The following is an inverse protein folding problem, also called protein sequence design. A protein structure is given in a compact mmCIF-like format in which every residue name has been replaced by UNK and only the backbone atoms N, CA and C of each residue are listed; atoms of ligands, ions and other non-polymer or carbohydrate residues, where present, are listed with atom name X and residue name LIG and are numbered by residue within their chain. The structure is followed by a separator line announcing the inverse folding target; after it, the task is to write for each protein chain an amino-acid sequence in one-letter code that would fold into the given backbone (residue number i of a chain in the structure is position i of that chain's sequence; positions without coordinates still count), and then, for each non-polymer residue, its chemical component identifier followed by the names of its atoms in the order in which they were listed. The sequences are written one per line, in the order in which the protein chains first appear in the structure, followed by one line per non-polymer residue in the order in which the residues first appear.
data_IF_257832433150
#
_entry.id   IF_257832433150
#
_cell.length_a   1.000
_cell.length_b   1.000
_cell.length_c   1.000
_cell.angle_alpha   90.00
_cell.angle_beta   90.00
_cell.angle_gamma   90.00
#
_symmetry.space_group_name_H-M   'P 1'
#
loop_
_entity.id
_entity.type
_entity.pdbx_description
1 polymer ?
#
# COMPACT_ATOMS: atom_id res chain seq x y z
N UNK A 1 -9.13 20.67 -0.16
CA UNK A 1 -8.63 19.77 0.15
C UNK A 1 -8.35 18.09 0.56
N UNK A 2 -8.34 17.44 -0.24
CA UNK A 2 -8.70 15.64 0.78
C UNK A 2 -7.11 15.67 1.70
N UNK A 3 -8.36 15.52 2.73
CA UNK A 3 -7.19 15.59 4.23
C UNK A 3 -6.43 13.66 4.53
N UNK A 4 -6.03 12.76 3.99
CA UNK A 4 -5.58 11.56 3.26
C UNK A 4 -4.91 11.15 4.92
N UNK A 5 -5.76 10.80 5.76
CA UNK A 5 -5.14 10.53 7.03
C UNK A 5 -4.29 9.05 6.98
N UNK A 6 -3.13 9.08 6.53
CA UNK A 6 -2.75 7.88 6.18
C UNK A 6 -1.80 7.73 7.74
N UNK A 7 -2.03 5.81 7.82
CA UNK A 7 -2.06 5.95 9.44
C UNK A 7 -1.05 4.32 8.73
N UNK A 8 0.28 4.66 9.34
CA UNK A 8 0.82 3.59 9.12
C UNK A 8 0.96 2.22 11.00
N UNK A 9 0.43 1.58 10.95
CA UNK A 9 0.95 1.04 12.02
C UNK A 9 2.04 0.10 11.92
N UNK A 10 2.66 0.14 13.49
CA UNK A 10 3.62 -0.38 13.83
C UNK A 10 3.76 -1.09 15.28
N UNK A 11 3.45 -2.11 15.37
CA UNK A 11 2.88 -2.15 16.69
C UNK A 11 1.66 -2.49 17.62
N UNK A 12 1.34 -3.70 17.96
CA UNK A 12 0.51 -3.78 18.92
C UNK A 12 0.65 -3.14 20.15
N UNK A 13 1.30 -2.16 20.82
CA UNK A 13 1.43 -1.54 22.05
C UNK A 13 0.75 -1.98 23.14
N UNK A 14 0.42 -2.87 24.14
CA UNK A 14 -0.26 -3.08 25.42
C UNK A 14 0.13 -1.81 26.15
N UNK A 15 -0.51 -0.69 26.09
CA UNK A 15 -1.16 0.04 27.48
C UNK A 15 -1.52 -0.20 28.36
N UNK A 16 -1.67 -0.15 29.34
CA UNK A 16 -2.27 -0.24 30.64
C UNK A 16 -3.96 -0.84 30.26
N UNK A 17 -4.29 -2.47 30.65
CA UNK A 17 -5.25 -2.55 30.28
C UNK A 17 -6.76 -2.09 30.29
N UNK A 18 -6.74 -1.25 29.35
CA UNK A 18 -7.81 -0.83 28.82
C UNK A 18 -8.51 -1.85 27.90
N UNK A 19 -9.02 -2.68 27.73
CA UNK A 19 -9.41 -3.81 26.96
C UNK A 19 -9.58 -3.48 25.57
N UNK A 20 -9.24 -3.24 24.90
CA UNK A 20 -9.13 -2.97 23.11
C UNK A 20 -9.76 -4.37 22.87
N UNK A 21 -11.09 -4.74 22.38
CA UNK A 21 -11.31 -6.10 21.79
C UNK A 21 -10.10 -5.75 20.55
N UNK A 22 -9.79 -7.02 19.93
CA UNK A 22 -8.83 -7.12 19.08
C UNK A 22 -9.48 -6.51 18.04
N UNK A 23 -8.75 -5.91 17.23
CA UNK A 23 -8.19 -5.25 15.67
C UNK A 23 -8.74 -6.23 14.92
N UNK A 24 -9.83 -6.74 14.93
CA UNK A 24 -10.63 -7.58 13.54
C UNK A 24 -11.04 -6.65 12.90
N UNK A 25 -10.00 -5.54 12.64
CA UNK A 25 -10.56 -4.53 11.64
C UNK A 25 -10.13 -4.13 10.21
N UNK A 26 -9.44 -5.01 9.36
CA UNK A 26 -9.00 -5.11 8.58
C UNK A 26 -9.93 -6.14 7.69
N UNK A 27 -11.19 -5.46 6.81
CA UNK A 27 -12.37 -6.48 6.03
C UNK A 27 -11.88 -7.14 5.17
N UNK A 28 -10.85 -6.37 4.31
CA UNK A 28 -10.37 -6.76 3.17
C UNK A 28 -8.82 -6.82 2.80
N UNK A 29 -7.88 -7.72 2.66
CA UNK A 29 -6.49 -7.51 1.36
C UNK A 29 -6.58 -8.06 0.29
N UNK A 30 -6.05 -7.07 -0.19
CA UNK A 30 -5.80 -7.76 -1.78
C UNK A 30 -4.44 -8.42 -1.58
N UNK A 31 -5.05 -9.64 -1.93
CA UNK A 31 -3.44 -10.89 -2.25
C UNK A 31 -2.46 -10.13 -3.27
N UNK A 32 -1.37 -10.26 -3.20
CA UNK A 32 0.04 -10.91 -3.53
C UNK A 32 0.39 -9.56 -4.49
N UNK A 33 -0.22 -8.86 -5.40
CA UNK A 33 -0.11 -7.85 -6.25
C UNK A 33 -0.35 -6.88 -6.11
N UNK A 34 -1.32 -6.20 -5.14
CA UNK A 34 -1.83 -4.99 -4.85
C UNK A 34 -2.93 -4.68 -6.01
N UNK A 35 -3.73 -5.21 -6.68
CA UNK A 35 -4.16 -4.77 -8.12
C UNK A 35 -5.35 -3.88 -7.46
N UNK A 36 -4.98 -2.77 -8.04
CA UNK A 36 -5.95 -1.47 -7.70
C UNK A 36 -6.95 -1.62 -8.31
N UNK A 37 -7.15 -2.79 -9.85
CA UNK A 37 -8.25 -2.71 -10.10
C UNK A 37 -9.37 -3.88 -9.88
N UNK A 38 -9.37 -4.42 -8.75
CA UNK A 38 -10.09 -5.02 -7.64
C UNK A 38 -10.27 -3.89 -6.41
N UNK A 39 -10.14 -3.08 -6.82
CA UNK A 39 -10.61 -1.51 -5.33
C UNK A 39 -12.21 -1.49 -5.88
N UNK A 40 -12.56 -1.21 -6.82
CA UNK A 40 -13.82 -0.74 -7.67
C UNK A 40 -15.07 -1.63 -6.81
N UNK A 41 -14.85 -3.13 -6.98
CA UNK A 41 -15.75 -4.26 -6.50
C UNK A 41 -15.86 -4.25 -5.12
N UNK A 42 -14.74 -4.37 -4.70
CA UNK A 42 -14.55 -4.48 -3.05
C UNK A 42 -15.25 -3.22 -2.92
N UNK A 43 -14.49 -2.32 -2.87
CA UNK A 43 -15.65 -0.94 -2.19
C UNK A 43 -17.30 -0.76 -2.81
N UNK A 44 -18.12 -1.26 -3.83
CA UNK A 44 -19.25 -1.36 -4.24
C UNK A 44 -20.41 -2.45 -3.94
N UNK A 45 -19.31 -3.44 -3.37
CA UNK A 45 -20.02 -4.60 -2.85
C UNK A 45 -19.87 -4.65 -1.35
N UNK A 46 -18.90 -4.45 -0.78
CA UNK A 46 -19.05 -5.02 0.72
C UNK A 46 -18.83 -3.70 1.67
N UNK A 47 -18.84 -2.68 1.08
CA UNK A 47 -18.61 -1.23 1.58
C UNK A 47 -17.33 -1.06 2.53
N UNK A 48 -16.66 -2.40 2.32
CA UNK A 48 -15.00 -1.87 3.26
C UNK A 48 -14.59 -0.46 3.47
N UNK A 49 -14.54 -0.57 4.98
CA UNK A 49 -13.68 1.25 5.48
C UNK A 49 -12.46 0.62 5.49
N UNK A 50 -11.80 -0.89 5.46
CA UNK A 50 -10.14 -0.85 5.85
C UNK A 50 -9.65 -1.84 4.73
N UNK A 51 -8.36 -0.75 4.21
CA UNK A 51 -7.49 -1.11 2.56
C UNK A 51 -6.69 -1.60 3.34
N UNK A 52 -6.06 -2.16 2.81
CA UNK A 52 -4.36 -2.33 2.73
C UNK A 52 -3.69 -2.23 1.58
N UNK A 53 -2.67 -1.70 1.64
CA UNK A 53 -1.51 -2.17 0.16
C UNK A 53 -0.22 -2.34 0.74
N UNK A 54 0.46 -2.92 0.29
CA UNK A 54 2.21 -3.35 0.65
C UNK A 54 2.98 -2.40 -0.25
N UNK A 55 3.75 -1.36 -0.25
CA UNK A 55 4.73 -0.61 -0.86
C UNK A 55 5.64 -1.12 -1.15
N UNK A 56 6.31 -1.79 -1.77
CA UNK A 56 7.79 -2.53 -2.18
C UNK A 56 8.94 -1.37 -2.76
N UNK A 57 10.12 -0.63 -1.82
CA UNK A 57 10.92 0.35 -2.59
C UNK A 57 11.95 -0.72 -3.25
N UNK A 58 12.17 -0.43 -4.46
CA UNK A 58 12.79 -1.05 -5.21
C UNK A 58 14.30 -0.13 -5.81
N UNK A 59 15.10 -0.31 -5.64
CA UNK A 59 16.74 0.33 -6.41
C UNK A 59 16.21 0.71 -7.82
N UNK A 60 16.76 1.84 -8.25
CA UNK A 60 17.04 2.20 -9.87
C UNK A 60 17.25 1.21 -10.66
N UNK A 61 18.23 0.40 -10.55
CA UNK A 61 18.52 -0.91 -11.08
C UNK A 61 17.35 -1.89 -11.78
N UNK A 62 16.41 -2.09 -10.86
CA UNK A 62 15.06 -2.92 -10.57
C UNK A 62 14.17 -1.87 -11.57
N UNK A 63 13.88 -0.72 -11.08
CA UNK A 63 13.02 0.73 -11.67
C UNK A 63 13.49 0.81 -13.26
N UNK A 64 14.32 0.63 -13.34
CA UNK A 64 14.86 0.95 -14.70
C UNK A 64 15.17 0.16 -15.79
N UNK A 65 14.91 -0.81 -15.24
CA UNK A 65 14.66 -2.40 -16.31
C UNK A 65 13.42 -2.24 -17.57
N UNK A 66 14.12 -1.99 -18.55
CA UNK A 66 13.15 -2.61 -19.63
C UNK A 66 11.96 -3.42 -19.66
N UNK A 67 11.81 -4.19 -18.60
CA UNK A 67 10.92 -5.09 -18.34
C UNK A 67 9.79 -4.35 -18.49
N UNK A 68 9.04 -5.29 -18.73
CA UNK A 68 7.14 -5.30 -18.59
C UNK A 68 6.09 -4.83 -17.83
N UNK A 69 7.29 -5.33 -16.38
CA UNK A 69 6.89 -5.20 -14.69
C UNK A 69 7.00 -3.65 -14.83
N UNK A 70 8.08 -2.94 -15.29
CA UNK A 70 8.37 -1.58 -14.16
C UNK A 70 7.78 -0.31 -15.39
N UNK A 71 7.44 -0.64 -16.75
CA UNK A 71 7.01 0.55 -17.66
C UNK A 71 6.18 1.27 -17.27
N UNK A 72 5.50 1.29 -16.15
CA UNK A 72 4.79 2.56 -15.24
C UNK A 72 5.58 3.52 -14.34
N UNK A 73 6.81 3.29 -14.45
CA UNK A 73 7.59 3.98 -13.51
C UNK A 73 7.97 5.14 -14.28
N UNK A 74 7.61 6.30 -13.59
CA UNK A 74 7.53 7.94 -13.92
C UNK A 74 9.39 8.05 -13.82
N UNK A 75 10.18 8.08 -12.98
CA UNK A 75 11.47 8.60 -12.41
C UNK A 75 12.03 7.45 -11.86
N UNK A 76 12.82 6.27 -12.96
CA UNK A 76 13.37 5.33 -12.18
C UNK A 76 14.84 5.41 -11.85
N UNK A 77 15.19 6.38 -11.73
CA UNK A 77 16.73 6.73 -11.52
C UNK A 77 16.38 6.87 -9.96
N UNK A 78 15.39 7.34 -9.73
CA UNK A 78 15.50 7.79 -7.72
C UNK A 78 15.12 6.43 -7.06
N UNK A 79 14.81 5.38 -8.12
CA UNK A 79 14.05 3.93 -6.87
C UNK A 79 12.41 3.89 -7.08
N UNK A 80 11.81 3.24 -7.07
CA UNK A 80 10.00 3.44 -7.03
C UNK A 80 9.39 2.60 -5.50
N UNK A 81 8.36 3.12 -5.81
CA UNK A 81 7.48 2.24 -4.88
C UNK A 81 6.57 1.51 -5.78
N UNK A 82 6.73 0.33 -5.95
CA UNK A 82 5.53 -0.69 -6.84
C UNK A 82 4.71 -0.96 -5.67
N UNK A 83 3.55 -1.59 -6.00
CA UNK A 83 2.51 -2.27 -4.71
C UNK A 83 2.81 -3.69 -5.20
N UNK A 84 3.24 -4.12 -4.17
CA UNK A 84 3.57 -5.86 -4.20
C UNK A 84 4.15 -6.30 -2.88
N UNK A 85 3.07 -7.42 -2.37
CA UNK A 85 3.34 -7.83 -1.36
C UNK A 85 4.53 -8.81 -0.93
N UNK A 86 4.75 -9.58 -2.30
CA UNK A 86 5.69 -10.78 -2.23
C UNK A 86 7.19 -9.93 -2.79
N UNK A 87 7.98 -11.04 -3.29
CA UNK A 87 9.54 -10.25 -3.38
C UNK A 87 8.75 -10.13 -5.38
N UNK A 88 9.61 -8.69 -5.59
CA UNK A 88 9.47 -8.32 -7.28
C UNK A 88 10.15 -9.09 -7.98
N UNK A 89 9.36 -9.57 -9.34
CA UNK A 89 10.54 -10.10 -10.16
C UNK A 89 10.07 -9.20 -11.49
N UNK A 90 11.26 -9.33 -12.19
CA UNK A 90 11.78 -8.95 -13.44
C UNK A 90 11.10 -9.77 -14.65
N UNK A 91 11.05 -10.23 -14.53
CA UNK A 91 10.26 -11.46 -15.96
C UNK A 91 9.04 -11.28 -15.91
N UNK A 92 8.07 -10.68 -14.54
CA UNK A 92 6.23 -10.55 -15.43
C UNK A 92 6.06 -10.24 -15.62
N UNK A 93 5.14 -10.48 -16.65
CA UNK A 93 4.52 -10.10 -18.25
C UNK A 93 3.94 -8.81 -17.40
N UNK A 94 2.79 -8.29 -16.68
CA UNK A 94 2.26 -7.48 -16.50
C UNK A 94 2.85 -6.29 -15.54
N UNK A 95 3.24 -4.93 -15.94
CA UNK A 95 3.91 -4.06 -14.53
C UNK A 95 2.58 -3.95 -13.11
N UNK A 96 4.06 -3.86 -12.37
CA UNK A 96 3.16 -3.54 -10.91
C UNK A 96 2.51 -2.78 -10.98
N UNK A 97 1.62 -2.29 -10.01
CA UNK A 97 0.83 -0.77 -10.05
C UNK A 97 2.16 -0.09 -8.83
N UNK A 98 2.03 1.34 -9.21
CA UNK A 98 2.80 2.02 -8.25
C UNK A 98 2.09 2.63 -7.16
N UNK A 99 2.72 3.69 -6.07
CA UNK A 99 2.13 4.53 -5.46
C UNK A 99 1.43 5.63 -6.11
N UNK A 100 1.89 5.81 -7.85
CA UNK A 100 1.05 6.90 -8.32
C UNK A 100 0.10 6.89 -8.92
N UNK A 101 -0.51 4.85 -8.96
CA UNK A 101 -1.25 4.57 -9.89
C UNK A 101 -2.42 4.31 -8.60
N UNK A 102 -2.07 4.37 -7.39
CA UNK A 102 -2.71 4.35 -6.00
C UNK A 102 -3.24 5.57 -5.83
N UNK A 103 -2.58 7.17 -6.03
CA UNK A 103 -2.93 8.07 -5.97
C UNK A 103 -3.68 8.73 -6.85
N UNK A 104 -3.52 8.23 -8.34
CA UNK A 104 -4.23 8.83 -9.46
C UNK A 104 -5.63 7.79 -8.94
N UNK A 105 -6.21 6.39 -8.28
CA UNK A 105 -7.07 5.58 -8.24
C UNK A 105 -8.26 6.39 -6.89
N UNK A 106 -7.31 7.24 -6.06
CA UNK A 106 -7.94 8.06 -5.41
C UNK A 106 -8.64 9.24 -5.53
N UNK A 107 -7.56 9.77 -6.54
CA UNK A 107 -8.20 11.38 -6.88
C UNK A 107 -8.79 10.91 -8.32
N UNK A 108 -9.41 10.06 -8.85
CA UNK A 108 -9.77 9.65 -9.99
C UNK A 108 -11.71 10.12 -9.61
N UNK A 109 -12.03 11.25 -10.22
CA UNK A 109 -13.29 11.43 -10.16
C UNK A 109 -14.38 10.57 -10.63
N UNK A 110 -14.41 9.17 -11.13
CA UNK A 110 -14.80 8.50 -10.63
C UNK A 110 -15.13 7.58 -9.41
N UNK A 111 -13.99 7.20 -8.89
CA UNK A 111 -13.71 6.78 -7.28
C UNK A 111 -13.55 7.48 -6.27
N UNK A 112 -13.74 9.05 -6.82
CA UNK A 112 -13.14 9.91 -5.27
C UNK A 112 -14.45 9.57 -4.45
N UNK A 113 -15.49 10.07 -4.91
CA UNK A 113 -16.85 9.73 -3.74
C UNK A 113 -16.58 8.62 -2.71
N UNK A 114 -15.85 7.37 -2.73
CA UNK A 114 -15.71 6.66 -1.94
C UNK A 114 -14.93 7.64 -1.15
N UNK A 115 -13.81 8.44 -1.17
CA UNK A 115 -12.53 8.76 -0.60
C UNK A 115 -13.28 10.29 0.41
N UNK A 116 -14.38 11.28 -0.47
CA UNK A 116 -14.52 11.94 -0.04
C UNK A 116 -15.88 11.96 0.69
N UNK A 117 -16.62 10.88 1.05
CA UNK A 117 -18.09 11.16 1.30
C UNK A 117 -18.28 11.67 2.65
N UNK A 118 -18.64 12.52 3.65
CA UNK A 118 -18.58 12.78 4.85
C UNK A 118 -19.16 11.80 5.64
N UNK A 119 -20.10 10.83 5.34
CA UNK A 119 -20.89 9.64 5.61
C UNK A 119 -19.75 8.72 5.94
N UNK A 120 -18.97 8.40 5.10
CA UNK A 120 -18.16 7.08 5.33
C UNK A 120 -16.83 7.65 5.43
N UNK A 121 -16.17 7.06 5.88
CA UNK A 121 -14.51 7.13 6.45
C UNK A 121 -13.58 5.87 5.56
N UNK A 122 -12.52 5.48 4.56
CA UNK A 122 -11.85 4.52 4.38
C UNK A 122 -10.75 5.43 4.85
N UNK A 123 -10.45 4.27 5.48
CA UNK A 123 -9.07 3.74 6.01
C UNK A 123 -8.26 2.77 5.26
N UNK A 124 -6.64 3.46 4.58
CA UNK A 124 -5.92 2.90 4.06
C UNK A 124 -4.90 2.65 4.72
N UNK A 125 -4.33 1.15 5.15
CA UNK A 125 -3.13 1.20 5.87
C UNK A 125 -2.06 0.92 4.65
N UNK A 126 -0.72 1.78 5.11
CA UNK A 126 -0.01 1.20 4.24
C UNK A 126 1.23 0.73 4.72
N UNK A 127 2.13 -0.72 4.32
CA UNK A 127 2.98 -1.32 4.69
C UNK A 127 4.00 -1.19 3.74
N UNK A 128 5.40 -0.68 4.08
CA UNK A 128 6.58 -0.41 3.54
C UNK A 128 7.29 -1.77 3.59
N UNK A 129 8.05 -2.49 2.37
CA UNK A 129 9.07 -3.09 2.23
C UNK A 129 10.18 -2.30 1.58
N UNK A 130 11.23 -2.69 1.95
CA UNK A 130 12.89 -2.49 1.96
C UNK A 130 13.67 -3.20 1.46
N UNK A 131 13.49 -3.81 0.25
CA UNK A 131 14.44 -5.06 0.00
C UNK A 131 15.80 -4.34 -0.15
N UNK A 132 16.49 -3.93 0.45
CA UNK A 132 17.75 -3.78 0.02
C UNK A 132 19.10 -4.26 0.73
N UNK A 133 19.45 -5.42 -0.47
CA UNK A 133 20.27 -6.48 -0.27
C UNK A 133 21.28 -6.47 0.21
N UNK A 134 21.77 -5.03 0.76
CA UNK A 134 22.93 -5.53 1.65
C UNK A 134 23.17 -4.95 2.92
N UNK A 135 21.69 -4.82 3.80
CA UNK A 135 21.39 -4.57 5.15
C UNK A 135 20.18 -5.67 5.47
N UNK A 136 21.27 -6.57 5.97
CA UNK A 136 20.32 -7.45 7.23
C UNK A 136 19.10 -7.37 7.81
N UNK A 137 18.27 -7.71 6.68
CA UNK A 137 16.80 -8.35 7.57
C UNK A 137 16.50 -7.39 8.56
N UNK A 138 16.06 -6.20 8.44
CA UNK A 138 15.19 -5.30 9.42
C UNK A 138 14.05 -5.26 9.50
N UNK A 139 13.07 -5.89 7.94
CA UNK A 139 11.98 -6.09 7.54
C UNK A 139 11.22 -7.55 7.88
N UNK A 140 12.40 -8.84 8.47
CA UNK A 140 11.83 -10.15 8.45
C UNK A 140 10.99 -10.83 9.57
N UNK A 141 10.59 -9.30 10.31
CA UNK A 141 9.89 -9.38 11.27
C UNK A 141 9.26 -8.12 11.85
N UNK A 142 8.31 -7.96 11.23
CA UNK A 142 6.93 -7.06 11.87
C UNK A 142 7.40 -5.44 12.17
N UNK A 143 8.71 -4.91 11.56
CA UNK A 143 8.77 -3.26 11.99
C UNK A 143 8.47 -2.67 11.26
N UNK A 144 7.10 -1.61 11.18
CA UNK A 144 6.97 -0.35 10.39
C UNK A 144 7.41 0.36 11.18
N UNK A 145 7.50 1.67 10.31
CA UNK A 145 8.10 3.29 10.79
C UNK A 145 7.25 4.25 11.67
N UNK A 146 7.53 4.99 12.81
CA UNK A 146 6.68 5.80 13.46
C UNK A 146 6.92 7.12 13.56
N UNK A 147 6.41 8.57 12.87
CA UNK A 147 6.35 9.54 13.79
C UNK A 147 5.21 10.20 14.05
N UNK A 148 4.93 11.17 15.06
CA UNK A 148 4.14 11.78 15.79
C UNK A 148 4.66 12.34 15.69
N UNK A 149 3.60 14.15 15.44
CA UNK A 149 3.14 15.26 16.34
C UNK A 149 2.60 15.04 17.90
#
# INVERSE_FOLDING_TARGET
GICLKIICFRYAIVLPLTVFTSISGISYQIHSYNDLREWPSIMLKEGHEWLKTDFNFQLPSFCNSTSSATSRVQNPEEGCFILNHDTPILNRQTAYNTSDDLLNLIMDPLYKYWFTNPNQTVYIALCFKFDISSHADVCDNNTGLLWRR
#
